data_IF_128432130246
#
_entry.id   IF_128432130246
#
_cell.length_a   1.000
_cell.length_b   1.000
_cell.length_c   1.000
_cell.angle_alpha   90.00
_cell.angle_beta   90.00
_cell.angle_gamma   90.00
#
_symmetry.space_group_name_H-M   'P 1'
#
loop_
_entity.id
_entity.type
_entity.pdbx_description
1 polymer ?
#
# COMPACT_ATOMS: atom_id res chain seq x y z
N UNK A 1 4.14 32.86 -18.71
CA UNK A 1 3.98 32.02 -19.14
C UNK A 1 4.20 30.71 -18.58
N UNK A 2 3.06 29.90 -17.98
CA UNK A 2 2.99 28.86 -17.27
C UNK A 2 3.84 28.20 -18.24
N UNK A 3 5.56 27.15 -17.66
CA UNK A 3 6.12 26.22 -18.33
C UNK A 3 4.87 24.83 -18.55
N UNK A 4 5.11 24.50 -19.71
CA UNK A 4 4.22 22.99 -19.69
C UNK A 4 4.37 22.39 -19.12
N UNK A 5 3.70 21.74 -17.95
CA UNK A 5 4.68 20.96 -16.79
C UNK A 5 4.43 19.38 -18.03
N UNK A 6 5.62 18.98 -17.85
CA UNK A 6 5.84 17.72 -18.69
C UNK A 6 5.82 16.71 -17.33
N UNK A 7 4.49 15.54 -18.10
CA UNK A 7 3.84 14.69 -17.31
C UNK A 7 5.15 13.84 -16.94
N UNK A 8 5.45 13.20 -15.72
CA UNK A 8 6.22 12.23 -14.77
C UNK A 8 6.06 11.04 -16.19
N UNK A 9 7.43 11.21 -16.50
CA UNK A 9 8.19 10.14 -17.82
C UNK A 9 9.53 9.39 -16.84
N UNK A 10 8.85 8.68 -15.81
CA UNK A 10 9.50 7.68 -15.21
C UNK A 10 9.28 6.27 -15.94
N UNK A 11 10.72 5.91 -15.93
CA UNK A 11 10.96 4.68 -16.64
C UNK A 11 9.98 3.99 -17.39
N UNK A 12 9.44 3.48 -18.23
CA UNK A 12 8.39 2.02 -18.74
C UNK A 12 8.77 0.99 -18.12
N UNK A 13 9.91 0.90 -17.13
CA UNK A 13 10.32 -0.51 -16.61
C UNK A 13 9.35 -0.87 -15.16
N UNK A 14 9.40 0.77 -14.55
CA UNK A 14 8.26 0.64 -13.16
C UNK A 14 9.54 0.98 -11.99
N UNK A 15 8.69 1.21 -11.29
CA UNK A 15 9.09 2.14 -9.69
C UNK A 15 8.67 1.46 -9.03
N UNK A 16 9.22 1.73 -7.27
CA UNK A 16 9.14 2.39 -5.90
C UNK A 16 9.14 4.03 -5.59
N UNK A 17 8.07 4.59 -5.11
CA UNK A 17 8.16 5.82 -4.46
C UNK A 17 7.83 5.83 -3.25
N UNK A 18 8.49 6.14 -2.15
CA UNK A 18 7.50 6.50 -1.09
C UNK A 18 8.05 8.03 -0.18
N UNK A 19 6.92 7.99 0.35
CA UNK A 19 7.18 9.59 0.96
C UNK A 19 6.51 9.76 2.18
N UNK A 20 7.65 10.36 3.36
CA UNK A 20 7.51 9.72 4.39
C UNK A 20 7.88 11.76 4.89
N UNK A 21 6.99 12.35 6.11
CA UNK A 21 7.09 13.49 6.41
C UNK A 21 8.04 13.47 7.61
N UNK A 22 8.75 14.35 7.38
CA UNK A 22 9.44 15.08 8.45
C UNK A 22 11.02 14.49 8.88
N UNK A 23 10.93 13.09 8.51
CA UNK A 23 12.17 12.80 8.76
C UNK A 23 13.40 13.21 7.66
N UNK A 24 14.60 12.78 7.58
CA UNK A 24 15.64 12.98 6.89
C UNK A 24 15.71 11.53 6.01
N UNK A 25 16.62 11.94 4.91
CA UNK A 25 16.77 11.03 3.70
C UNK A 25 17.85 10.04 4.60
N UNK A 26 18.87 9.97 4.99
CA UNK A 26 19.30 9.03 5.71
C UNK A 26 18.36 7.64 6.39
N UNK A 27 17.32 8.69 7.52
CA UNK A 27 16.25 7.94 8.14
C UNK A 27 15.17 7.52 7.33
N UNK A 28 14.99 7.83 6.10
CA UNK A 28 14.37 6.74 4.76
C UNK A 28 15.16 5.59 4.65
N UNK A 29 16.28 6.01 4.24
CA UNK A 29 17.20 4.53 4.72
C UNK A 29 17.64 3.62 5.04
N UNK A 30 17.21 4.18 6.68
CA UNK A 30 17.06 3.20 7.88
C UNK A 30 15.71 2.40 8.17
N UNK A 31 15.07 3.08 7.82
CA UNK A 31 13.83 2.32 7.58
C UNK A 31 13.21 1.47 6.80
N UNK A 32 14.27 1.22 5.10
CA UNK A 32 14.56 0.21 4.26
C UNK A 32 15.32 -1.12 5.27
N UNK A 33 15.52 -0.69 6.53
CA UNK A 33 17.08 -1.68 6.80
C UNK A 33 18.34 -1.60 6.50
N UNK A 34 18.73 -0.41 5.67
CA UNK A 34 20.25 -0.13 5.49
C UNK A 34 20.42 0.52 6.50
N UNK A 35 22.23 0.87 6.19
CA UNK A 35 23.14 1.45 6.92
C UNK A 35 23.45 3.09 6.16
N UNK A 36 22.75 4.13 6.57
CA UNK A 36 23.24 5.09 6.03
C UNK A 36 24.41 5.70 5.93
N UNK A 37 25.37 5.17 6.58
CA UNK A 37 26.70 5.54 6.98
C UNK A 37 27.78 4.97 6.06
N UNK A 38 26.55 3.87 5.01
CA UNK A 38 27.96 3.29 3.41
C UNK A 38 26.53 3.97 2.61
N UNK A 39 25.94 4.98 2.67
CA UNK A 39 25.34 5.48 1.38
C UNK A 39 26.28 6.81 0.58
N UNK A 40 25.74 6.85 -0.56
CA UNK A 40 27.02 7.87 -1.07
C UNK A 40 26.48 8.77 -2.04
N UNK A 41 26.50 10.11 -2.06
CA UNK A 41 25.94 10.79 -3.28
C UNK A 41 26.04 10.75 -4.31
N UNK A 42 24.65 10.33 -5.40
CA UNK A 42 24.70 9.64 -6.95
C UNK A 42 23.42 10.38 -7.56
N UNK A 43 24.07 10.73 -8.86
CA UNK A 43 22.87 11.14 -9.85
C UNK A 43 21.94 9.67 -10.25
N UNK A 44 20.85 9.91 -10.69
CA UNK A 44 20.42 8.75 -10.97
C UNK A 44 21.21 7.76 -12.09
N UNK A 45 21.83 8.15 -12.93
CA UNK A 45 22.61 7.65 -13.40
C UNK A 45 23.36 7.09 -13.62
N UNK A 46 24.25 7.63 -12.32
CA UNK A 46 25.24 6.31 -11.48
C UNK A 46 24.26 5.52 -10.61
N UNK A 47 23.26 5.78 -10.25
CA UNK A 47 22.49 4.83 -9.34
C UNK A 47 21.88 3.42 -10.32
N UNK A 48 21.65 4.03 -11.69
CA UNK A 48 21.23 2.75 -12.18
C UNK A 48 22.40 2.18 -12.89
N UNK A 49 23.52 2.46 -13.00
CA UNK A 49 25.20 1.60 -13.49
C UNK A 49 25.25 0.96 -12.04
N UNK A 50 25.43 1.34 -10.56
CA UNK A 50 25.23 0.49 -9.71
C UNK A 50 24.23 -0.78 -9.59
N UNK A 51 23.05 -0.63 -10.13
CA UNK A 51 22.36 -1.94 -9.76
C UNK A 51 22.71 -2.84 -11.06
N UNK A 52 23.12 -2.61 -12.50
CA UNK A 52 23.45 -3.65 -13.52
C UNK A 52 24.50 -4.51 -13.30
N UNK A 53 25.50 -3.78 -12.37
CA UNK A 53 26.25 -4.61 -11.56
C UNK A 53 26.28 -5.59 -10.45
N UNK A 54 25.30 -5.40 -9.96
CA UNK A 54 24.85 -6.09 -8.42
C UNK A 54 23.92 -7.28 -8.25
N UNK A 55 22.97 -6.54 -9.09
CA UNK A 55 21.34 -7.63 -8.74
C UNK A 55 20.83 -7.46 -7.71
N UNK A 56 21.02 -6.66 -6.90
CA UNK A 56 20.54 -5.75 -5.67
C UNK A 56 19.78 -4.77 -6.49
N UNK A 57 18.19 -4.05 -5.45
CA UNK A 57 17.81 -3.04 -5.76
C UNK A 57 18.49 -1.77 -5.07
N UNK A 58 18.52 -0.73 -6.17
CA UNK A 58 18.95 0.62 -5.08
C UNK A 58 18.36 1.51 -5.23
N UNK A 59 18.65 2.00 -3.73
CA UNK A 59 17.57 3.21 -3.28
C UNK A 59 17.95 4.73 -3.31
N UNK A 60 17.36 5.49 -3.59
CA UNK A 60 17.98 6.31 -4.00
C UNK A 60 17.05 7.65 -3.12
N UNK A 61 17.41 8.52 -1.73
CA UNK A 61 16.84 8.94 -0.72
C UNK A 61 17.31 10.51 -1.23
N UNK A 62 16.27 11.35 -1.08
CA UNK A 62 16.05 13.07 -0.79
C UNK A 62 15.18 14.04 0.16
N UNK A 63 15.06 15.08 -0.71
CA UNK A 63 13.89 15.72 0.10
C UNK A 63 12.68 16.27 -0.82
N UNK A 64 11.59 16.22 -0.89
CA UNK A 64 10.69 17.45 -1.07
C UNK A 64 9.76 18.00 -0.21
N UNK A 65 9.64 19.08 -0.29
CA UNK A 65 9.55 19.94 1.09
C UNK A 65 9.82 19.41 2.45
N UNK A 66 8.56 19.03 3.27
CA UNK A 66 8.51 18.73 4.25
C UNK A 66 8.18 17.24 4.44
N UNK A 67 8.27 16.59 3.13
CA UNK A 67 8.58 14.98 2.86
C UNK A 67 10.21 14.81 2.34
N UNK A 68 10.58 13.45 3.15
CA UNK A 68 11.59 13.05 2.74
C UNK A 68 11.03 11.57 1.41
N UNK A 69 11.62 11.51 0.43
CA UNK A 69 11.33 10.50 -0.12
C UNK A 69 12.70 9.38 -0.37
N UNK A 70 12.15 7.88 -1.12
CA UNK A 70 13.06 6.83 -1.17
C UNK A 70 12.55 6.50 -2.60
N UNK A 71 13.21 6.80 -3.59
CA UNK A 71 12.82 5.91 -4.96
C UNK A 71 13.95 4.53 -5.01
N UNK A 72 12.85 3.94 -5.58
CA UNK A 72 13.60 2.50 -6.12
C UNK A 72 13.32 2.45 -7.66
N UNK A 73 14.25 2.25 -8.76
CA UNK A 73 13.69 1.86 -9.84
C UNK A 73 13.69 0.52 -10.29
N UNK A 74 12.24 0.24 -10.74
CA UNK A 74 11.94 -1.57 -10.61
C UNK A 74 11.95 -2.51 -9.65
N UNK A 75 12.77 -1.38 -8.68
CA UNK A 75 12.49 -1.78 -6.68
C UNK A 75 11.29 -2.02 -6.31
N UNK A 76 10.91 -2.94 -5.35
CA UNK A 76 9.69 -2.87 -4.43
C UNK A 76 9.80 -3.16 -2.98
N UNK A 77 11.03 -2.75 -2.54
CA UNK A 77 11.00 -2.77 -0.72
C UNK A 77 10.05 -1.44 -0.76
N UNK A 78 9.82 -0.66 -0.74
CA UNK A 78 9.22 0.14 -0.34
C UNK A 78 7.67 -0.12 -0.53
N UNK A 79 7.24 -1.21 -1.12
CA UNK A 79 5.45 -2.11 -0.73
C UNK A 79 5.93 -2.86 0.16
N UNK A 80 6.58 -3.19 0.97
CA UNK A 80 6.40 -4.12 1.98
C UNK A 80 6.07 -3.47 3.50
N UNK A 81 5.60 -4.30 3.90
CA UNK A 81 4.30 -3.82 5.06
C UNK A 81 5.43 -3.27 6.05
N UNK A 82 6.73 -3.94 6.37
CA UNK A 82 7.56 -3.70 7.29
C UNK A 82 8.49 -2.34 6.72
N UNK A 83 8.90 -1.93 5.84
CA UNK A 83 9.34 -0.85 5.72
C UNK A 83 8.48 0.33 5.79
N UNK A 84 7.48 0.00 5.43
CA UNK A 84 6.05 1.18 5.99
C UNK A 84 5.91 1.14 6.93
N UNK A 85 5.73 -0.05 7.73
CA UNK A 85 5.61 0.61 8.97
C UNK A 85 6.56 1.18 9.52
N UNK A 86 8.19 1.17 9.56
CA UNK A 86 9.04 1.46 9.72
C UNK A 86 9.02 2.93 9.74
N UNK A 87 8.90 3.28 8.50
CA UNK A 87 9.09 4.44 7.82
C UNK A 87 7.90 6.12 8.47
N UNK A 88 6.37 5.20 8.43
CA UNK A 88 5.67 5.86 9.40
C UNK A 88 5.23 5.70 10.81
N UNK A 89 6.64 4.99 11.38
CA UNK A 89 6.47 5.41 12.93
C UNK A 89 6.20 6.79 13.62
N UNK A 90 5.36 7.08 14.38
CA UNK A 90 5.33 8.87 14.73
C UNK A 90 5.03 9.50 13.44
N UNK A 91 4.62 9.47 12.25
CA UNK A 91 4.56 9.94 11.01
C UNK A 91 3.61 9.52 9.85
N UNK A 92 3.76 10.67 8.78
CA UNK A 92 2.62 9.82 7.74
C UNK A 92 3.64 9.42 6.87
N UNK A 93 3.47 8.12 5.50
CA UNK A 93 4.23 7.85 4.77
C UNK A 93 3.30 7.44 3.71
N UNK A 94 3.71 7.47 2.63
CA UNK A 94 2.44 7.26 1.23
C UNK A 94 3.57 6.37 0.19
N UNK A 95 3.14 5.26 -0.24
CA UNK A 95 3.85 4.35 -1.64
C UNK A 95 2.92 4.56 -2.40
N UNK A 96 3.81 4.40 -3.43
CA UNK A 96 3.12 4.20 -4.84
C UNK A 96 4.29 3.23 -5.25
N UNK A 97 3.55 2.20 -5.79
CA UNK A 97 4.39 0.95 -6.87
C UNK A 97 3.85 1.11 -8.32
N UNK A 98 4.65 0.91 -9.31
CA UNK A 98 3.90 0.80 -10.70
C UNK A 98 5.09 -0.58 -11.61
N UNK A 99 4.57 -1.56 -11.84
CA UNK A 99 5.34 -2.17 -12.36
C UNK A 99 4.88 -3.45 -13.19
N UNK A 100 4.82 -3.37 -14.77
CA UNK A 100 4.04 -4.12 -15.55
C UNK A 100 2.73 -3.72 -15.96
N UNK A 101 2.40 -2.78 -15.94
CA UNK A 101 0.81 -2.34 -15.81
C UNK A 101 -0.19 -2.62 -14.54
N UNK A 102 0.50 -2.75 -13.49
CA UNK A 102 0.25 -2.90 -12.33
C UNK A 102 0.83 -1.68 -11.44
N UNK A 103 -0.55 -1.01 -10.96
CA UNK A 103 0.02 0.00 -9.52
C UNK A 103 -0.66 -0.45 -8.52
N UNK A 104 0.22 0.31 -7.19
CA UNK A 104 -0.48 -0.11 -5.67
C UNK A 104 0.18 1.31 -5.16
N UNK A 105 -0.80 1.50 -4.51
CA UNK A 105 -1.10 2.70 -3.52
C UNK A 105 -1.08 2.20 -2.27
N UNK A 106 -0.25 2.84 -1.16
CA UNK A 106 -0.45 2.53 -0.01
C UNK A 106 -0.19 3.53 0.59
N UNK A 107 -1.27 3.67 1.77
CA UNK A 107 -1.16 4.99 2.92
C UNK A 107 -0.73 4.46 4.33
N UNK A 108 -0.08 4.94 5.06
CA UNK A 108 0.59 4.48 6.47
C UNK A 108 0.95 5.72 7.82
N UNK A 109 0.12 5.39 8.57
CA UNK A 109 0.41 6.48 9.83
C UNK A 109 0.04 5.83 10.71
N UNK A 110 1.13 6.23 11.87
CA UNK A 110 1.90 5.87 13.16
C UNK A 110 1.95 4.70 13.13
N UNK A 111 2.44 3.74 12.38
CA UNK A 111 3.17 2.45 12.20
C UNK A 111 2.08 1.43 11.53
N UNK A 112 0.60 2.20 11.62
CA UNK A 112 -0.67 1.47 11.04
C UNK A 112 -1.13 1.88 9.36
N UNK A 113 -0.99 1.12 8.66
CA UNK A 113 -2.14 0.91 7.21
C UNK A 113 -3.23 1.13 7.93
N UNK A 114 -3.42 2.58 6.87
CA UNK A 114 -4.52 3.16 6.73
C UNK A 114 -5.43 2.34 5.33
N UNK A 115 -4.89 2.90 4.37
CA UNK A 115 -5.29 2.23 2.81
C UNK A 115 -4.21 1.76 1.96
N UNK A 116 -4.48 0.47 1.47
CA UNK A 116 -4.09 -0.09 0.22
C UNK A 116 -4.96 -0.87 -0.69
N UNK A 117 -4.50 -0.06 -1.93
CA UNK A 117 -5.13 -0.52 -2.84
C UNK A 117 -4.69 -0.58 -4.28
N UNK A 118 -4.56 -1.16 -5.44
CA UNK A 118 -4.64 -0.77 -6.69
C UNK A 118 -6.06 -0.27 -7.55
N UNK A 119 -5.14 1.21 -8.08
CA UNK A 119 -6.23 2.27 -8.42
C UNK A 119 -7.55 0.99 -9.84
N UNK A 120 -8.62 1.39 -9.43
CA UNK A 120 -9.53 0.41 -10.99
C UNK A 120 -9.58 -0.88 -10.62
N UNK A 121 -9.15 -1.40 -9.20
CA UNK A 121 -9.55 -2.69 -9.23
C UNK A 121 -10.38 -2.38 -7.70
N UNK A 122 -11.33 -2.88 -8.42
CA UNK A 122 -12.44 -2.91 -7.10
C UNK A 122 -13.04 -3.94 -6.39
N UNK A 123 -11.85 -5.22 -6.55
CA UNK A 123 -11.65 -5.57 -5.80
C UNK A 123 -10.56 -5.48 -4.52
N UNK A 124 -9.80 -4.76 -4.89
CA UNK A 124 -8.61 -4.19 -3.30
C UNK A 124 -9.09 -3.28 -2.78
N UNK A 125 -10.60 -2.85 -2.88
CA UNK A 125 -11.51 -1.83 -2.01
C UNK A 125 -10.76 -1.71 -0.66
N UNK A 126 -10.28 -1.20 0.25
CA UNK A 126 -10.25 -0.96 1.46
C UNK A 126 -11.61 -1.12 2.15
N UNK A 127 -11.76 -1.95 2.96
CA UNK A 127 -12.67 -2.52 3.73
C UNK A 127 -13.40 -1.72 4.90
N UNK A 128 -12.23 -0.59 5.47
CA UNK A 128 -12.41 0.24 6.50
C UNK A 128 -12.73 1.69 6.21
N UNK A 129 -13.52 2.04 6.94
CA UNK A 129 -13.92 3.91 6.47
C UNK A 129 -13.29 4.55 7.43
N UNK A 130 -12.96 6.16 7.64
CA UNK A 130 -12.92 6.84 5.92
C UNK A 130 -11.67 6.07 5.13
N UNK A 131 -12.15 6.11 4.13
CA UNK A 131 -11.27 5.55 2.93
C UNK A 131 -10.81 6.61 1.84
N UNK A 132 -10.43 7.86 2.00
CA UNK A 132 -10.23 9.20 1.26
C UNK A 132 -9.11 8.75 -0.05
N UNK A 133 -8.29 8.22 0.37
CA UNK A 133 -7.31 7.97 -1.03
C UNK A 133 -8.22 7.43 -2.10
N UNK A 134 -9.01 6.03 -1.59
CA UNK A 134 -9.71 5.02 -2.40
C UNK A 134 -10.43 6.01 -2.98
N UNK A 135 -11.43 6.82 -2.61
CA UNK A 135 -12.64 7.61 -3.31
C UNK A 135 -11.99 8.79 -4.43
N UNK A 136 -11.07 9.31 -3.81
CA UNK A 136 -10.56 10.86 -4.48
C UNK A 136 -9.75 9.83 -6.01
N UNK A 137 -9.11 8.99 -5.71
CA UNK A 137 -8.67 7.62 -6.92
C UNK A 137 -9.48 7.31 -7.55
N UNK A 138 -10.85 7.03 -7.33
CA UNK A 138 -11.90 6.57 -8.15
C UNK A 138 -13.08 7.34 -8.95
N UNK A 139 -12.84 8.42 -8.25
CA UNK A 139 -13.21 10.21 -8.79
C UNK A 139 -13.10 10.66 -9.68
N UNK A 140 -11.54 10.36 -10.16
CA UNK A 140 -10.67 10.68 -11.37
C UNK A 140 -10.26 9.58 -12.28
N UNK A 141 -10.73 8.37 -11.85
CA UNK A 141 -10.13 7.51 -12.92
C UNK A 141 -11.31 7.52 -13.91
N UNK A 142 -10.80 7.91 -15.34
CA UNK A 142 -11.47 7.54 -15.97
C UNK A 142 -11.19 6.27 -17.46
N UNK A 143 -12.16 6.19 -18.39
CA UNK A 143 -11.26 5.52 -19.29
C UNK A 143 -10.26 5.76 -19.82
N UNK A 144 -8.92 5.26 -20.36
CA UNK A 144 -7.77 5.76 -20.86
C UNK A 144 -6.79 6.76 -19.91
N UNK A 145 -7.32 6.79 -18.52
CA UNK A 145 -6.13 7.87 -17.63
C UNK A 145 -5.79 6.62 -17.32
N UNK A 146 -4.17 7.05 -17.20
CA UNK A 146 -2.56 6.75 -16.18
C UNK A 146 -3.19 6.58 -15.20
N UNK A 147 -3.46 5.66 -14.26
CA UNK A 147 -3.54 5.51 -13.13
C UNK A 147 -2.47 5.60 -12.19
N UNK A 148 -1.31 5.67 -12.43
CA UNK A 148 -0.01 5.61 -11.87
C UNK A 148 0.45 7.17 -11.84
N UNK A 149 -0.40 7.99 -13.00
CA UNK A 149 0.22 9.37 -13.08
C UNK A 149 -1.11 10.08 -12.17
N UNK A 150 -2.50 9.70 -12.19
CA UNK A 150 -3.56 9.94 -11.55
C UNK A 150 -2.92 9.71 -9.51
N UNK A 151 -2.48 8.56 -9.37
CA UNK A 151 -2.03 8.27 -8.08
C UNK A 151 -0.67 9.25 -7.45
N UNK A 152 0.13 9.63 -8.30
CA UNK A 152 1.07 10.67 -8.47
C UNK A 152 0.24 12.32 -8.12
N UNK A 153 -0.37 12.58 -8.76
CA UNK A 153 -1.72 14.11 -8.58
C UNK A 153 -1.93 13.57 -7.38
N UNK A 154 -2.65 12.88 -6.82
CA UNK A 154 -3.42 12.54 -5.93
C UNK A 154 -1.90 12.85 -4.62
N UNK A 155 -0.80 12.26 -4.40
CA UNK A 155 0.02 12.29 -3.89
C UNK A 155 0.53 13.70 -3.89
N UNK A 156 0.57 14.69 -4.73
CA UNK A 156 1.60 16.03 -4.91
C UNK A 156 0.29 16.57 -4.14
N UNK A 157 -0.93 16.56 -3.97
CA UNK A 157 -1.84 17.22 -3.18
C UNK A 157 -1.74 16.96 -1.92
N UNK A 158 -1.53 15.98 -1.65
CA UNK A 158 -1.26 15.75 -0.22
C UNK A 158 0.01 16.10 0.40
N UNK A 159 0.89 16.24 -0.58
CA UNK A 159 2.07 16.56 0.67
C UNK A 159 2.19 18.17 -0.06
N UNK A 160 1.70 18.53 -0.84
CA UNK A 160 1.43 19.67 -1.35
C UNK A 160 2.94 20.54 -1.97
N UNK A 161 3.89 19.43 -2.91
CA UNK A 161 5.04 19.50 -3.53
C UNK A 161 4.44 19.08 -5.14
N UNK A 162 5.56 19.75 -5.54
CA UNK A 162 5.32 19.74 -7.40
C UNK A 162 6.37 18.28 -8.03
N UNK A 163 5.45 17.53 -7.89
CA UNK A 163 6.24 15.83 -8.43
C UNK A 163 6.62 16.28 -9.69
N UNK A 164 8.31 16.51 -9.93
CA UNK A 164 8.23 16.44 -11.55
C UNK A 164 9.93 15.38 -11.72
N UNK A 165 9.92 15.58 -12.82
CA UNK A 165 11.77 14.58 -12.77
C UNK A 165 12.58 15.36 -12.34
N UNK A 166 12.70 16.56 -11.67
CA UNK A 166 13.66 17.44 -10.99
C UNK A 166 13.91 16.70 -10.01
N UNK A 167 13.11 16.38 -9.26
CA UNK A 167 13.20 15.33 -8.07
C UNK A 167 14.29 14.27 -7.77
N UNK A 168 14.80 13.85 -9.38
CA UNK A 168 15.73 12.55 -9.57
C UNK A 168 16.72 13.69 -9.77
N UNK A 169 17.04 14.44 -10.32
CA UNK A 169 17.83 15.08 -11.06
C UNK A 169 19.62 15.72 -9.99
N UNK A 170 18.84 15.62 -8.55
CA UNK A 170 20.46 15.73 -7.56
C UNK A 170 21.08 14.80 -7.33
N UNK A 171 22.13 15.01 -7.05
CA UNK A 171 22.40 13.78 -6.57
C UNK A 171 21.61 13.74 -5.09
N UNK A 172 21.44 12.42 -5.23
CA UNK A 172 20.80 11.60 -4.21
C UNK A 172 21.61 10.60 -3.15
N UNK A 173 20.83 10.63 -1.86
CA UNK A 173 21.62 9.92 -1.10
C UNK A 173 21.15 8.13 -1.49
N UNK A 174 22.34 7.30 -1.91
CA UNK A 174 22.17 6.33 -2.41
C UNK A 174 23.11 5.07 -1.92
N UNK A 175 21.78 4.06 -2.34
CA UNK A 175 22.72 2.54 -1.78
C UNK A 175 22.20 1.27 -2.14
N UNK A 176 22.86 0.31 -2.33
CA UNK A 176 22.52 -0.94 -2.44
C UNK A 176 21.53 -1.94 -1.22
N UNK A 177 20.41 -1.79 -1.65
CA UNK A 177 19.89 -3.15 -1.20
C UNK A 177 20.11 -4.26 -0.44
N UNK A 178 21.22 -4.64 -0.04
CA UNK A 178 21.89 -5.53 0.15
C UNK A 178 21.14 -6.66 0.98
N UNK A 179 20.73 -6.30 2.14
CA UNK A 179 19.50 -6.76 3.34
C UNK A 179 18.70 -7.09 3.01
N UNK A 180 17.87 -8.22 2.49
CA UNK A 180 16.64 -8.18 2.41
C UNK A 180 15.85 -8.18 4.08
N UNK A 181 15.40 -7.24 4.20
CA UNK A 181 14.77 -6.59 5.60
C UNK A 181 14.02 -7.81 5.93
N UNK A 182 14.29 -8.70 7.07
CA UNK A 182 13.37 -9.49 7.57
C UNK A 182 12.02 -9.62 7.36
N UNK A 183 11.67 -10.75 6.66
CA UNK A 183 10.00 -10.72 6.45
C UNK A 183 8.87 -11.38 7.58
N UNK A 184 9.79 -11.20 8.68
CA UNK A 184 9.36 -11.81 10.10
C UNK A 184 9.88 -10.92 11.33
N UNK A 185 9.39 -9.98 11.41
CA UNK A 185 9.29 -8.93 12.83
C UNK A 185 7.52 -8.95 12.89
N UNK A 186 7.64 -10.31 13.86
CA UNK A 186 5.84 -9.93 14.66
C UNK A 186 6.02 -8.43 14.96
N UNK A 187 4.66 -8.25 14.53
CA UNK A 187 4.24 -6.87 15.35
C UNK A 187 4.56 -6.60 17.19
N UNK A 188 5.38 -5.36 16.88
CA UNK A 188 5.04 -5.42 18.07
C UNK A 188 4.24 -5.47 19.20
N UNK A 189 4.54 -6.39 20.57
CA UNK A 189 3.31 -6.30 21.57
C UNK A 189 2.66 -4.89 21.47
N UNK A 190 1.31 -5.21 20.87
CA UNK A 190 0.31 -4.05 20.79
C UNK A 190 0.31 -3.47 22.73
N UNK A 191 1.18 -2.17 23.13
CA UNK A 191 0.87 -1.69 24.23
C UNK A 191 -0.63 -1.92 24.59
N UNK A 192 -1.02 -2.01 25.79
CA UNK A 192 -2.16 -2.65 26.24
C UNK A 192 -3.05 -0.95 26.05
N UNK A 193 -3.88 -0.66 25.11
CA UNK A 193 -4.86 0.65 25.23
C UNK A 193 -5.44 0.51 26.35
N UNK A 194 -5.53 1.34 27.18
CA UNK A 194 -5.98 1.97 28.43
C UNK A 194 -7.52 1.63 28.44
N UNK A 195 -7.89 0.38 28.60
CA UNK A 195 -9.83 -0.05 28.59
C UNK A 195 -10.10 1.00 29.49
N UNK A 196 -10.90 1.94 28.78
CA UNK A 196 -11.68 2.77 29.71
C UNK A 196 -12.58 1.73 31.04
N UNK A 197 -12.70 1.83 31.94
CA UNK A 197 -12.94 1.07 33.03
C UNK A 197 -14.76 0.60 32.22
N UNK A 198 -14.94 -0.63 32.28
CA UNK A 198 -16.46 -1.63 32.36
C UNK A 198 -17.09 -0.72 33.03
N UNK A 199 -18.51 0.20 32.86
CA UNK A 199 -19.38 0.11 33.68
C UNK A 199 -20.23 -0.70 34.01
N UNK A 200 -20.13 -1.13 34.95
CA UNK A 200 -20.56 -2.12 35.73
C UNK A 200 -22.34 -2.29 35.60
N UNK A 201 -22.43 -2.68 34.68
CA UNK A 201 -24.06 -3.24 34.98
C UNK A 201 -24.52 -3.33 35.89
N UNK A 202 -25.78 -2.52 36.62
CA UNK A 202 -26.20 -3.04 37.83
C UNK A 202 -27.15 -4.45 36.96
N UNK A 203 -27.07 -5.29 37.94
CA UNK A 203 -28.39 -6.62 37.74
C UNK A 203 -29.86 -5.91 38.09
N UNK A 204 -30.73 -6.50 36.73
CA UNK A 204 -31.67 -6.48 37.31
C UNK A 204 -32.65 -6.81 38.39
N UNK A 205 -33.20 -6.00 39.03
CA UNK A 205 -34.00 -6.75 40.54
C UNK A 205 -35.22 -7.66 39.90
N UNK A 206 -34.81 -9.10 41.20
CA UNK A 206 -35.79 -9.88 41.22
C UNK A 206 -37.59 -10.11 41.06
N UNK A 207 -37.72 -10.54 39.77
CA UNK A 207 -39.34 -10.79 39.65
C UNK A 207 -39.38 -12.42 40.02
N UNK A 208 -40.26 -13.00 40.87
CA UNK A 208 -40.63 -14.31 41.00
C UNK A 208 -41.19 -15.07 39.70
N UNK A 209 -41.21 -16.25 40.09
CA UNK A 209 -41.23 -17.06 38.95
C UNK A 209 -42.74 -17.66 39.04
N UNK A 210 -43.14 -17.71 37.33
CA UNK A 210 -44.34 -18.80 36.74
C UNK A 210 -43.69 -19.98 36.32
N UNK A 211 -44.19 -21.20 37.14
CA UNK A 211 -44.30 -22.54 36.68
C UNK A 211 -44.90 -22.37 34.74
N UNK A 212 -44.49 -23.19 33.87
CA UNK A 212 -45.49 -23.97 32.93
C UNK A 212 -44.14 -25.29 32.13
N UNK A 213 -44.25 -26.15 32.66
CA UNK A 213 -44.60 -27.54 31.52
C UNK A 213 -43.50 -27.83 30.74
N UNK A 214 -42.68 -28.53 30.80
CA UNK A 214 -41.55 -28.79 29.55
C UNK A 214 -42.93 -30.02 28.58
N UNK A 215 -42.28 -29.81 27.64
CA UNK A 215 -43.03 -30.76 26.40
C UNK A 215 -41.54 -30.77 25.71
N UNK A 216 -41.16 -31.91 25.41
CA UNK A 216 -40.23 -32.80 24.88
C UNK A 216 -40.97 -32.81 23.31
N UNK A 217 -40.17 -32.24 22.04
CA UNK A 217 -40.56 -32.52 21.10
C UNK A 217 -39.52 -32.86 20.28
N UNK A 218 -39.85 -34.09 19.77
CA UNK A 218 -38.44 -34.62 18.97
C UNK A 218 -38.06 -34.18 17.54
N UNK A 219 -36.89 -34.11 16.76
CA UNK A 219 -36.16 -33.36 16.48
C UNK A 219 -37.10 -34.38 14.45
N UNK A 220 -37.20 -33.49 14.14
CA UNK A 220 -37.42 -34.55 12.16
C UNK A 220 -36.38 -34.31 11.61
N UNK A 221 -36.05 -35.21 10.15
CA UNK A 221 -34.63 -35.43 9.97
C UNK A 221 -34.37 -34.47 8.63
N UNK A 222 -33.16 -34.90 8.08
CA UNK A 222 -32.55 -34.17 7.02
C UNK A 222 -32.74 -34.66 5.94
N UNK A 223 -33.65 -33.84 5.07
CA UNK A 223 -33.52 -33.98 3.81
C UNK A 223 -33.02 -33.05 3.02
N UNK A 224 -31.68 -33.51 2.08
CA UNK A 224 -31.04 -32.93 1.23
C UNK A 224 -31.66 -33.40 0.05
N UNK A 225 -31.96 -32.22 -1.14
CA UNK A 225 -31.54 -32.18 -2.87
C UNK A 225 -31.02 -31.35 -3.33
N UNK A 226 -30.44 -31.00 -4.20
CA UNK A 226 -30.10 -30.61 -4.95
C UNK A 226 -29.04 -30.86 -6.46
N UNK A 227 -29.85 -31.03 -7.35
CA UNK A 227 -30.03 -31.56 -8.44
C UNK A 227 -28.54 -30.68 -9.16
N UNK A 228 -27.72 -31.12 -9.97
CA UNK A 228 -26.79 -30.72 -11.07
C UNK A 228 -27.37 -30.46 -12.14
N UNK A 229 -27.88 -29.46 -13.26
CA UNK A 229 -27.84 -29.96 -14.63
C UNK A 229 -26.81 -29.38 -15.61
N UNK A 230 -26.58 -30.45 -16.15
CA UNK A 230 -25.45 -30.59 -17.32
C UNK A 230 -25.11 -29.41 -18.24
N UNK A 231 -23.83 -29.17 -18.62
CA UNK A 231 -23.25 -28.52 -19.86
C UNK A 231 -23.78 -29.20 -21.20
N UNK A 232 -23.72 -28.01 -22.10
CA UNK A 232 -23.73 -28.59 -23.58
C UNK A 232 -22.25 -27.95 -24.66
N UNK A 233 -22.12 -29.09 -24.92
CA UNK A 233 -21.13 -29.62 -26.10
C UNK A 233 -21.81 -28.43 -27.41
N UNK A 234 -20.71 -27.72 -27.38
CA UNK A 234 -20.93 -27.13 -28.75
C UNK A 234 -19.67 -27.18 -30.04
N UNK A 235 -19.67 -28.73 -30.44
CA UNK A 235 -18.42 -28.90 -31.44
C UNK A 235 -19.87 -28.71 -32.83
N UNK A 236 -19.36 -27.31 -33.29
CA UNK A 236 -19.33 -26.60 -34.59
C UNK A 236 -18.42 -26.46 -35.72
N UNK A 237 -18.32 -27.85 -36.63
CA UNK A 237 -17.92 -27.66 -37.92
C UNK A 237 -17.61 -26.61 -38.87
N UNK A 238 -16.02 -26.70 -39.30
CA UNK A 238 -15.74 -26.05 -40.32
C UNK A 238 -15.87 -26.98 -41.46
N UNK A 239 -16.49 -26.16 -42.25
CA UNK A 239 -16.73 -26.60 -43.63
C UNK A 239 -15.98 -25.93 -44.82
N UNK A 240 -15.18 -25.97 -45.83
CA UNK A 240 -14.66 -25.19 -46.96
C UNK A 240 -15.45 -24.68 -47.97
N UNK A 241 -14.94 -23.46 -48.13
CA UNK A 241 -14.76 -22.82 -49.47
C UNK A 241 -13.75 -21.86 -49.73
#
# INVERSE_FOLDING_TARGET
MAAERAPWTLNDLGFTITFTRGISPASVLAGYGADPAQATLRSRAQALDLRADGGHDVLQAGVCNHWAFGYEEVGWDGTRDVVLQALSDGTDTLSLYTFGGKVFFSHWRDGERLERFEPGALYTRPKWEPRPFWNQMQARLAPGTRRDHTALALIEQHIRADLTETLLTGPLLTLLLTTPAPDHLAPPPRQPKHRKPLRLVQPPTSATPSSATLTVTRPPAISNPTHLPDAPDTLGQLSSS
#
